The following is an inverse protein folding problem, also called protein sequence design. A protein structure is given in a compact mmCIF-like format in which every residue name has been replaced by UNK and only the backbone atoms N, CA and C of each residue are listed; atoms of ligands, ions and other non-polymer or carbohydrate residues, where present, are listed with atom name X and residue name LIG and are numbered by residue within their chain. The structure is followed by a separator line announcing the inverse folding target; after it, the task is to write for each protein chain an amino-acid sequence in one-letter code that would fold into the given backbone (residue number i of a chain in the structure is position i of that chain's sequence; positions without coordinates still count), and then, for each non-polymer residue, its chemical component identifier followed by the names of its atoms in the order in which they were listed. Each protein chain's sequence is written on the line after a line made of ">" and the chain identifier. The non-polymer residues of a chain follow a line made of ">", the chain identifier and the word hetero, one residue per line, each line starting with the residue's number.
data_IF_780955692673
#
_entry.id   IF_780955692673
#
_cell.length_a   1.000
_cell.length_b   1.000
_cell.length_c   1.000
_cell.angle_alpha   90.00
_cell.angle_beta   90.00
_cell.angle_gamma   90.00
#
_symmetry.space_group_name_H-M   'P 1'
#
loop_
_entity.id
_entity.type
_entity.pdbx_description
1 polymer ?
#
# COMPACT_ATOMS: atom_id res chain seq x y z
N UNK A 1 85.50 -7.19 -9.90
CA UNK A 1 84.71 -6.31 -10.44
C UNK A 1 83.13 -6.71 -10.02
N UNK A 2 82.80 -5.97 -8.97
CA UNK A 2 81.75 -6.59 -8.22
C UNK A 2 80.55 -5.70 -8.54
N UNK A 3 79.46 -6.30 -9.19
CA UNK A 3 78.02 -5.91 -9.81
C UNK A 3 77.41 -5.09 -8.33
N UNK A 4 76.56 -3.99 -8.27
CA UNK A 4 76.61 -3.01 -7.20
C UNK A 4 75.11 -3.39 -7.90
N UNK A 5 73.96 -4.19 -8.10
CA UNK A 5 72.74 -3.63 -8.61
C UNK A 5 71.53 -3.89 -7.92
N UNK A 6 71.86 -3.98 -6.49
CA UNK A 6 70.99 -4.63 -5.15
C UNK A 6 70.26 -3.29 -5.07
N UNK A 7 70.23 -2.32 -4.70
CA UNK A 7 69.30 -1.43 -3.84
C UNK A 7 68.69 -1.17 -4.99
N UNK A 8 68.52 -0.98 -6.52
CA UNK A 8 67.37 -0.31 -6.82
C UNK A 8 65.89 -1.07 -7.25
N UNK A 9 66.31 -2.57 -7.23
CA UNK A 9 65.46 -3.40 -7.52
C UNK A 9 64.07 -3.79 -5.95
N UNK A 10 64.70 -3.29 -4.84
CA UNK A 10 64.09 -3.46 -3.66
C UNK A 10 63.16 -2.26 -3.47
N UNK A 11 63.63 -1.23 -3.59
CA UNK A 11 62.77 0.22 -3.81
C UNK A 11 61.43 0.14 -5.25
N UNK A 12 61.55 -0.86 -5.97
CA UNK A 12 60.48 -0.96 -6.76
C UNK A 12 59.54 -1.98 -6.48
N UNK A 13 59.53 -2.75 -5.61
CA UNK A 13 58.84 -3.54 -4.93
C UNK A 13 58.14 -3.15 -4.01
N UNK A 14 58.88 -2.41 -3.09
CA UNK A 14 58.38 -1.68 -1.99
C UNK A 14 56.97 -0.89 -2.67
N UNK A 15 57.32 0.01 -3.17
CA UNK A 15 56.23 1.25 -3.92
C UNK A 15 54.88 0.15 -4.59
N UNK A 16 55.45 -0.80 -5.50
CA UNK A 16 54.12 -2.03 -5.78
C UNK A 16 53.21 -2.16 -4.88
N UNK A 17 53.97 -2.65 -4.00
CA UNK A 17 53.51 -3.25 -2.74
C UNK A 17 52.35 -1.92 -1.97
N UNK A 18 52.91 -0.96 -2.03
CA UNK A 18 52.09 0.04 -1.49
C UNK A 18 50.63 0.83 -2.64
N UNK A 19 51.25 0.47 -3.16
CA UNK A 19 50.05 0.79 -4.28
C UNK A 19 48.79 -0.37 -4.49
N UNK A 20 49.25 -1.42 -4.36
CA UNK A 20 48.41 -2.58 -4.00
C UNK A 20 47.27 -2.81 -3.41
N UNK A 21 48.06 -2.33 -1.95
CA UNK A 21 47.72 -1.96 -0.66
C UNK A 21 46.69 -1.26 -0.74
N UNK A 22 46.77 0.04 -1.29
CA UNK A 22 46.13 1.09 -1.64
C UNK A 22 44.89 1.01 -2.82
N UNK A 23 45.14 0.18 -3.51
CA UNK A 23 44.19 -0.07 -4.41
C UNK A 23 42.83 -1.32 -3.82
N UNK A 24 43.61 -1.60 -2.81
CA UNK A 24 42.06 -2.85 -2.01
C UNK A 24 41.38 -2.37 -1.16
N UNK A 25 42.60 -1.21 -0.32
CA UNK A 25 41.57 -0.61 0.66
C UNK A 25 40.68 0.64 -0.22
N UNK A 26 40.61 0.98 -1.49
CA UNK A 26 39.58 1.41 -2.32
C UNK A 26 38.34 0.58 -3.30
N UNK A 27 39.18 -0.64 -3.16
CA UNK A 27 37.81 -1.49 -3.57
C UNK A 27 37.10 -2.45 -2.59
N UNK A 28 37.38 -2.35 -1.43
CA UNK A 28 36.74 -3.15 -0.23
C UNK A 28 35.71 -2.39 0.93
N UNK A 29 35.95 -0.84 0.57
CA UNK A 29 35.35 0.50 1.09
C UNK A 29 34.09 0.15 0.04
N UNK A 30 33.18 -0.59 0.21
CA UNK A 30 31.77 -0.76 -0.45
C UNK A 30 31.30 0.50 0.41
N UNK A 31 30.72 1.48 -0.11
CA UNK A 31 30.14 3.08 0.29
C UNK A 31 28.73 2.08 0.85
N UNK A 32 28.68 2.40 2.24
CA UNK A 32 27.21 1.90 2.90
C UNK A 32 26.66 3.07 2.66
N UNK A 33 25.94 3.26 1.01
CA UNK A 33 24.92 4.17 1.02
C UNK A 33 24.07 4.38 2.21
N UNK A 34 23.51 5.43 3.49
CA UNK A 34 22.83 5.16 4.14
C UNK A 34 21.37 5.80 3.51
N UNK A 35 19.99 4.85 4.20
CA UNK A 35 19.06 5.14 3.63
C UNK A 35 18.69 6.57 3.90
N UNK A 36 17.77 7.19 2.73
CA UNK A 36 17.12 8.62 3.25
C UNK A 36 15.83 8.29 3.02
N UNK A 37 15.15 8.31 4.02
CA UNK A 37 13.73 8.35 4.19
C UNK A 37 13.16 10.01 5.14
N UNK A 38 12.74 10.41 4.41
CA UNK A 38 12.16 12.10 4.82
C UNK A 38 10.74 11.78 5.10
N UNK A 39 9.97 12.28 6.25
CA UNK A 39 9.19 12.77 6.20
C UNK A 39 8.61 14.24 6.15
N UNK A 40 7.55 14.67 5.35
CA UNK A 40 7.16 15.80 5.24
C UNK A 40 6.25 16.58 6.42
N UNK A 41 7.14 17.49 7.22
CA UNK A 41 6.02 18.15 7.93
C UNK A 41 4.78 18.38 7.50
N UNK A 42 3.78 18.29 7.99
CA UNK A 42 2.40 18.78 7.66
C UNK A 42 1.47 18.77 9.59
N UNK A 43 1.75 20.23 9.51
CA UNK A 43 0.87 20.51 10.97
C UNK A 43 -0.49 20.28 11.09
N UNK A 44 -1.02 20.96 9.92
CA UNK A 44 -2.55 20.95 9.69
C UNK A 44 -3.17 19.66 9.41
N UNK A 45 -2.34 18.57 8.79
CA UNK A 45 -3.10 17.05 8.44
C UNK A 45 -3.58 16.75 10.07
N UNK A 46 -4.81 16.36 9.87
CA UNK A 46 -5.88 15.13 10.40
C UNK A 46 -5.16 14.02 10.85
N UNK A 47 -3.97 13.68 10.44
CA UNK A 47 -3.08 12.51 10.27
C UNK A 47 -1.87 12.41 10.07
N UNK A 48 -0.56 12.33 10.91
CA UNK A 48 0.70 13.03 10.70
C UNK A 48 1.76 11.15 11.11
N UNK A 49 2.44 11.09 10.07
CA UNK A 49 3.48 10.02 10.25
C UNK A 49 4.20 10.43 11.37
N UNK A 50 4.36 9.83 12.68
CA UNK A 50 4.92 10.42 13.93
C UNK A 50 6.19 9.75 14.40
N UNK A 51 6.66 8.72 13.73
CA UNK A 51 7.86 7.74 13.37
C UNK A 51 7.88 7.30 11.77
N UNK A 52 9.37 6.53 11.60
CA UNK A 52 9.93 5.48 10.69
C UNK A 52 10.65 5.13 11.23
N UNK A 53 9.95 2.90 10.64
CA UNK A 53 11.71 2.57 10.97
C UNK A 53 11.77 1.64 9.68
N UNK A 54 13.03 1.59 9.14
CA UNK A 54 13.29 0.61 8.05
C UNK A 54 14.37 -0.73 8.42
N UNK A 55 13.70 -1.72 7.98
CA UNK A 55 14.02 -3.28 8.32
C UNK A 55 15.27 -3.02 6.99
N UNK A 56 16.38 -3.40 7.53
CA UNK A 56 17.48 -3.72 6.84
C UNK A 56 17.75 -5.02 6.41
N UNK A 57 17.16 -5.91 6.19
CA UNK A 57 17.21 -7.71 5.62
C UNK A 57 18.11 -7.11 4.47
N UNK A 58 19.75 -7.46 4.41
CA UNK A 58 20.53 -7.30 3.40
C UNK A 58 20.42 -7.91 2.38
N UNK A 59 19.74 -9.06 2.11
CA UNK A 59 19.43 -9.84 1.09
C UNK A 59 17.99 -9.40 0.07
N UNK A 60 17.05 -8.47 0.44
CA UNK A 60 16.18 -8.20 0.17
C UNK A 60 16.17 -7.20 -0.92
N UNK A 61 15.51 -7.02 -1.90
CA UNK A 61 15.59 -6.07 -2.84
C UNK A 61 14.93 -5.08 -2.81
N UNK A 62 13.65 -5.53 -1.76
CA UNK A 62 12.90 -4.50 -1.41
C UNK A 62 13.06 -4.69 0.05
N UNK A 63 13.08 -3.46 0.82
CA UNK A 63 13.03 -3.02 2.27
C UNK A 63 11.61 -3.09 2.43
N UNK A 64 11.71 -3.21 4.20
CA UNK A 64 9.93 -2.77 5.22
C UNK A 64 10.27 -1.93 5.50
N UNK A 65 9.17 -0.80 5.34
CA UNK A 65 9.29 0.45 6.19
C UNK A 65 7.51 0.79 6.84
N UNK A 66 8.23 0.32 8.00
CA UNK A 66 7.21 0.76 8.85
C UNK A 66 7.36 2.36 9.62
N UNK A 67 5.62 2.69 9.33
CA UNK A 67 4.96 4.27 9.71
C UNK A 67 4.35 4.06 11.16
N UNK A 68 4.90 4.64 12.29
CA UNK A 68 4.23 5.48 13.27
C UNK A 68 3.23 6.04 12.60
N UNK A 69 1.62 5.81 12.10
CA UNK A 69 0.63 7.17 12.31
C UNK A 69 -0.10 7.60 13.33
N UNK A 70 -0.44 8.44 13.41
CA UNK A 70 -0.85 9.47 14.80
C UNK A 70 -2.32 10.24 14.43
N UNK A 71 -3.69 9.47 14.79
CA UNK A 71 -4.86 10.47 14.78
C UNK A 71 -4.41 11.94 15.19
N UNK A 72 -5.19 12.79 14.94
CA UNK A 72 -5.01 14.41 15.49
C UNK A 72 -6.70 14.54 15.42
N UNK A 73 -7.54 14.02 14.27
CA UNK A 73 -8.48 14.24 13.90
C UNK A 73 -9.52 13.83 15.38
N UNK A 74 -10.59 14.84 16.04
CA UNK A 74 -11.97 14.58 16.40
C UNK A 74 -12.53 13.96 15.62
N UNK A 75 -12.64 13.69 14.41
CA UNK A 75 -13.63 12.83 13.49
C UNK A 75 -13.18 11.62 13.26
N UNK A 76 -13.52 10.38 13.00
CA UNK A 76 -13.35 9.28 12.68
C UNK A 76 -12.50 9.35 11.75
N UNK A 77 -11.47 8.65 10.96
CA UNK A 77 -10.75 8.65 9.65
C UNK A 77 -10.99 7.14 8.89
N UNK A 78 -12.19 6.83 8.18
CA UNK A 78 -12.22 5.58 7.36
C UNK A 78 -11.22 5.57 5.81
N UNK A 79 -10.51 6.54 5.21
CA UNK A 79 -9.35 5.97 4.40
C UNK A 79 -8.52 7.53 4.63
N UNK A 80 -7.28 6.79 3.97
CA UNK A 80 -6.67 7.94 3.68
C UNK A 80 -4.93 7.65 2.53
N UNK A 81 -4.30 8.42 2.35
CA UNK A 81 -3.42 7.90 1.25
C UNK A 81 -2.13 8.60 1.76
N UNK A 82 -1.21 7.72 1.72
CA UNK A 82 0.47 8.33 2.16
C UNK A 82 1.23 8.45 0.28
N UNK A 83 1.49 9.53 -0.14
CA UNK A 83 2.02 9.57 -0.97
C UNK A 83 3.45 9.33 -0.70
N UNK A 84 4.16 9.29 -1.89
CA UNK A 84 5.47 9.18 -1.65
C UNK A 84 6.10 9.70 -3.11
N UNK A 85 7.51 10.30 -2.97
CA UNK A 85 8.30 11.16 -3.87
C UNK A 85 9.68 10.36 -3.94
N UNK A 86 10.07 10.55 -5.02
CA UNK A 86 11.87 10.07 -5.29
C UNK A 86 12.32 11.39 -5.65
N UNK A 87 13.09 12.59 -5.38
CA UNK A 87 13.84 13.88 -5.75
C UNK A 87 12.19 15.02 -5.39
N UNK A 88 12.24 15.24 -6.28
CA UNK A 88 10.53 16.50 -6.91
C UNK A 88 9.81 15.59 -7.24
N UNK A 89 9.30 14.64 -7.82
CA UNK A 89 8.68 14.27 -8.53
C UNK A 89 7.60 12.94 -7.61
N UNK A 90 6.28 12.94 -7.78
CA UNK A 90 5.69 12.16 -7.04
C UNK A 90 5.49 11.10 -7.59
N UNK A 91 5.97 9.72 -7.25
CA UNK A 91 6.29 8.57 -8.20
C UNK A 91 5.34 7.55 -7.33
N UNK A 92 4.65 7.62 -6.42
CA UNK A 92 3.55 7.07 -5.71
C UNK A 92 2.79 7.25 -4.60
N UNK A 93 1.41 6.35 -4.58
CA UNK A 93 0.24 6.42 -3.45
C UNK A 93 0.05 4.88 -2.77
N UNK A 94 -0.25 5.12 -1.07
CA UNK A 94 -0.60 3.57 -1.02
C UNK A 94 -1.83 4.33 -0.17
N UNK A 95 -3.26 3.99 -0.71
CA UNK A 95 -4.35 4.29 -0.37
C UNK A 95 -4.80 3.11 0.92
N UNK A 96 -5.10 3.51 1.67
CA UNK A 96 -5.36 2.67 2.67
C UNK A 96 -6.85 2.70 3.10
N UNK A 97 -7.64 2.02 3.46
CA UNK A 97 -9.00 1.80 3.99
C UNK A 97 -9.29 0.73 4.97
N UNK A 98 -10.52 1.27 5.56
CA UNK A 98 -11.08 0.88 7.08
C UNK A 98 -12.57 0.15 6.53
N UNK A 99 -12.62 -0.84 6.48
CA UNK A 99 -13.80 -1.85 5.77
C UNK A 99 -15.02 -1.93 7.09
N UNK A 100 -14.43 -1.47 8.36
CA UNK A 100 -15.60 -1.64 9.44
C UNK A 100 -15.46 -0.12 10.59
N UNK A 101 -16.23 0.28 11.40
CA UNK A 101 -16.13 0.89 11.99
C UNK A 101 -15.45 0.75 13.34
N UNK A 102 -14.83 -0.37 13.66
CA UNK A 102 -13.90 -0.89 14.64
C UNK A 102 -12.51 -0.72 13.78
N UNK A 103 -12.22 -0.37 13.09
CA UNK A 103 -11.03 -0.39 11.76
C UNK A 103 -10.75 1.61 11.65
N UNK A 104 -11.51 1.60 11.77
CA UNK A 104 -11.58 3.16 11.72
C UNK A 104 -10.77 3.88 12.89
N UNK A 105 -9.86 5.32 12.34
CA UNK A 105 -8.97 5.96 13.11
C UNK A 105 -9.72 6.53 14.02
N UNK A 106 -9.42 6.12 15.53
CA UNK A 106 -10.15 7.35 16.39
C UNK A 106 -9.11 8.42 16.77
N UNK A 107 -9.28 9.52 17.31
CA UNK A 107 -9.09 10.18 17.85
C UNK A 107 -7.64 9.69 18.70
N UNK A 108 -6.34 10.49 18.39
CA UNK A 108 -4.91 10.37 19.60
C UNK A 108 -4.81 8.64 19.23
N UNK A 109 -5.41 8.09 18.27
CA UNK A 109 -4.62 7.05 18.09
C UNK A 109 -3.47 6.83 16.95
N UNK A 110 -2.80 5.79 17.57
CA UNK A 110 -1.35 5.24 16.82
C UNK A 110 -1.79 4.11 16.48
N UNK A 111 -1.28 3.60 15.21
CA UNK A 111 -0.97 2.72 14.59
C UNK A 111 0.24 2.47 13.41
N UNK A 112 0.80 1.08 13.44
CA UNK A 112 1.74 1.11 12.41
C UNK A 112 0.99 1.18 11.22
N UNK A 113 1.39 1.37 9.76
CA UNK A 113 1.44 0.57 8.95
C UNK A 113 2.64 0.22 7.81
N UNK A 114 2.63 -0.72 7.43
CA UNK A 114 3.85 -1.46 7.06
C UNK A 114 4.03 -1.47 5.27
N UNK A 115 4.40 -0.67 4.89
CA UNK A 115 4.62 -0.90 3.06
C UNK A 115 6.12 -1.47 2.61
N UNK A 116 6.43 -1.77 1.53
CA UNK A 116 7.91 -2.38 0.72
C UNK A 116 7.56 -1.23 -0.27
N UNK A 117 9.34 -0.82 -0.09
CA UNK A 117 9.91 -0.10 -1.44
C UNK A 117 11.23 -0.51 -1.15
N UNK A 118 11.57 -0.47 -3.25
CA UNK A 118 12.81 -0.81 -3.67
C UNK A 118 13.84 -0.28 -2.83
N UNK A 119 14.81 -1.00 -2.68
CA UNK A 119 16.02 -0.20 -1.93
C UNK A 119 16.66 0.72 -2.45
N UNK A 120 16.45 0.77 -4.02
CA UNK A 120 17.25 2.20 -4.88
C UNK A 120 16.77 2.82 -4.70
N UNK A 121 15.27 3.07 -4.50
CA UNK A 121 13.81 4.11 -3.94
C UNK A 121 14.14 4.52 -2.33
N UNK A 122 14.64 4.11 -1.39
CA UNK A 122 15.18 4.25 -0.10
C UNK A 122 16.03 4.79 -0.23
N UNK A 123 17.76 4.70 -0.93
CA UNK A 123 18.97 4.66 -1.13
C UNK A 123 18.29 6.14 -1.63
N UNK A 124 18.13 6.27 -2.88
CA UNK A 124 18.18 7.82 -3.58
C UNK A 124 17.13 8.96 -2.89
N UNK A 125 16.45 8.29 -1.69
CA UNK A 125 15.78 9.74 -1.15
C UNK A 125 13.74 9.40 -1.42
N UNK A 126 13.39 8.61 -0.36
CA UNK A 126 12.24 9.31 -0.33
C UNK A 126 11.19 9.81 0.81
N UNK A 127 10.49 10.93 -0.02
CA UNK A 127 9.81 11.57 0.78
C UNK A 127 8.69 10.91 0.80
N UNK A 128 7.81 10.69 2.36
CA UNK A 128 6.49 10.33 2.58
C UNK A 128 5.70 11.64 2.77
N UNK A 129 4.54 11.59 2.88
CA UNK A 129 3.29 12.65 2.98
C UNK A 129 2.43 12.11 3.30
N UNK A 130 0.88 12.65 3.94
CA UNK A 130 -0.04 12.22 3.78
C UNK A 130 -0.87 13.18 2.59
N UNK A 131 -1.92 12.73 1.76
CA UNK A 131 -2.02 13.34 0.61
C UNK A 131 -3.48 13.55 0.74
N UNK A 132 -3.97 12.56 1.12
CA UNK A 132 -5.47 12.51 0.79
C UNK A 132 -6.25 11.70 2.27
N UNK A 133 -6.97 12.28 3.36
CA UNK A 133 -8.02 11.56 4.03
C UNK A 133 -9.30 12.01 3.99
N UNK A 134 -10.25 10.83 4.01
CA UNK A 134 -11.72 10.47 4.27
C UNK A 134 -11.50 10.31 5.76
N UNK A 135 -12.78 11.24 5.94
CA UNK A 135 -13.19 10.99 7.39
C UNK A 135 -15.02 10.48 7.42
N UNK A 136 -15.65 9.74 8.46
CA UNK A 136 -16.65 8.85 8.62
C UNK A 136 -17.84 9.47 8.16
N UNK A 137 -17.71 10.45 8.10
CA UNK A 137 -18.77 11.16 8.05
C UNK A 137 -18.98 11.97 6.02
N UNK A 138 -17.76 11.32 5.36
CA UNK A 138 -17.52 11.53 4.08
C UNK A 138 -16.88 12.73 3.59
N UNK A 139 -16.82 13.69 4.82
CA UNK A 139 -15.50 15.06 4.30
C UNK A 139 -14.61 14.44 3.70
N UNK A 140 -13.56 15.15 3.36
CA UNK A 140 -11.91 15.15 2.90
C UNK A 140 -11.32 16.20 3.80
N UNK A 141 -9.90 15.76 3.89
CA UNK A 141 -8.98 16.75 3.96
C UNK A 141 -7.85 16.28 2.91
N UNK A 142 -6.78 17.44 2.29
CA UNK A 142 -5.84 17.16 1.44
C UNK A 142 -5.72 17.63 -0.02
N UNK A 143 -5.06 17.91 -0.56
CA UNK A 143 -4.86 17.93 -2.46
C UNK A 143 -5.78 16.58 -2.95
N UNK A 144 -5.34 15.62 -2.92
CA UNK A 144 -6.06 14.07 -3.47
C UNK A 144 -5.51 14.16 -4.56
N UNK A 145 -4.12 14.42 -4.47
CA UNK A 145 -3.09 14.15 -5.78
C UNK A 145 -3.10 13.13 -6.59
N UNK A 146 -3.81 12.06 -6.49
CA UNK A 146 -3.92 10.83 -7.05
C UNK A 146 -5.39 10.18 -7.28
N UNK A 147 -6.31 10.75 -6.99
CA UNK A 147 -7.57 10.76 -6.84
C UNK A 147 -8.28 9.51 -6.59
N UNK A 148 -8.04 9.82 -4.92
CA UNK A 148 -8.19 8.80 -4.35
C UNK A 148 -9.55 9.14 -3.70
N UNK A 149 -10.31 9.83 -3.41
CA UNK A 149 -11.73 10.30 -3.69
C UNK A 149 -12.76 9.38 -4.27
N UNK A 150 -12.44 9.39 -5.66
CA UNK A 150 -12.44 8.81 -7.03
C UNK A 150 -12.58 7.26 -7.25
N UNK A 151 -11.29 6.64 -6.73
CA UNK A 151 -11.04 5.70 -6.33
C UNK A 151 -11.74 5.20 -5.47
N UNK A 152 -12.07 5.71 -4.44
CA UNK A 152 -12.67 4.96 -3.36
C UNK A 152 -14.58 5.32 -3.59
N UNK A 153 -15.06 6.14 -4.44
CA UNK A 153 -15.98 6.41 -4.97
C UNK A 153 -16.82 5.23 -5.82
N UNK A 154 -15.52 4.94 -6.51
CA UNK A 154 -16.07 3.66 -7.66
C UNK A 154 -15.57 1.96 -6.62
N UNK A 155 -14.95 2.16 -5.82
CA UNK A 155 -14.60 0.94 -4.67
C UNK A 155 -16.54 0.83 -4.14
N UNK A 156 -16.88 1.86 -3.81
CA UNK A 156 -17.82 1.81 -3.14
C UNK A 156 -19.31 1.80 -3.95
N UNK A 157 -19.40 1.91 -4.92
CA UNK A 157 -20.42 1.64 -6.12
C UNK A 157 -20.04 -0.08 -6.86
N UNK A 158 -18.77 -0.12 -6.63
CA UNK A 158 -18.49 -1.82 -7.48
C UNK A 158 -19.16 -2.66 -6.21
N UNK A 159 -18.69 -2.61 -4.97
CA UNK A 159 -19.57 -3.28 -3.41
C UNK A 159 -20.73 -3.04 -3.96
N UNK A 160 -21.38 -1.92 -3.83
CA UNK A 160 -23.06 -2.04 -3.67
C UNK A 160 -23.90 -2.61 -5.16
N UNK A 161 -23.05 -2.49 -6.52
CA UNK A 161 -24.06 -3.33 -7.33
C UNK A 161 -23.36 -4.92 -7.67
N UNK A 162 -22.41 -5.38 -6.79
CA UNK A 162 -21.81 -6.60 -6.47
C UNK A 162 -22.91 -7.31 -5.58
N UNK A 163 -23.45 -5.89 -4.47
CA UNK A 163 -24.52 -7.16 -3.99
C UNK A 163 -25.75 -6.78 -4.39
N UNK A 164 -26.52 -6.31 -4.90
CA UNK A 164 -27.50 -6.05 -5.61
C UNK A 164 -27.83 -6.96 -6.61
N UNK A 165 -26.55 -7.19 -7.80
CA UNK A 165 -26.58 -8.31 -8.29
C UNK A 165 -27.28 -9.88 -8.07
N UNK A 166 -26.60 -9.46 -6.91
CA UNK A 166 -25.75 -10.91 -6.44
C UNK A 166 -27.27 -11.46 -5.76
N UNK A 167 -28.11 -10.45 -4.94
CA UNK A 167 -29.20 -10.54 -4.57
C UNK A 167 -30.43 -11.02 -5.57
N UNK A 168 -29.95 -10.21 -6.79
CA UNK A 168 -31.02 -10.69 -7.81
C UNK A 168 -30.98 -12.23 -8.37
N UNK A 169 -30.07 -12.64 -8.40
CA UNK A 169 -29.73 -13.84 -8.90
C UNK A 169 -29.88 -15.23 -7.87
N UNK A 170 -29.93 -14.43 -6.67
CA UNK A 170 -30.41 -15.59 -5.19
C UNK A 170 -31.63 -15.68 -4.95
N UNK A 171 -32.42 -14.47 -5.55
CA UNK A 171 -33.64 -14.47 -5.65
C UNK A 171 -34.40 -15.23 -6.92
N UNK A 172 -33.56 -14.88 -8.16
CA UNK A 172 -34.27 -15.39 -9.58
C UNK A 172 -33.85 -17.00 -9.53
N UNK A 173 -32.56 -17.61 -8.97
CA UNK A 173 -32.16 -18.44 -9.26
C UNK A 173 -31.74 -19.75 -8.16
N UNK A 174 -32.45 -19.18 -7.18
CA UNK A 174 -32.20 -19.63 -5.81
C UNK A 174 -30.69 -20.01 -5.30
N UNK A 175 -30.61 -20.46 -4.65
CA UNK A 175 -28.88 -20.49 -3.75
C UNK A 175 -28.00 -21.11 -4.63
N UNK A 176 -28.40 -22.31 -5.15
CA UNK A 176 -27.71 -22.92 -5.73
C UNK A 176 -27.56 -22.10 -7.58
N UNK A 177 -28.20 -21.37 -8.16
CA UNK A 177 -27.72 -20.10 -8.85
C UNK A 177 -26.58 -19.02 -8.71
N UNK A 178 -26.92 -19.05 -7.22
CA UNK A 178 -25.68 -17.87 -6.44
C UNK A 178 -24.54 -18.75 -6.61
N UNK A 179 -24.34 -19.72 -5.94
CA UNK A 179 -23.37 -20.68 -5.86
C UNK A 179 -22.81 -21.12 -7.40
N UNK A 180 -23.66 -21.24 -8.35
CA UNK A 180 -22.85 -21.41 -9.99
C UNK A 180 -22.90 -20.10 -10.54
N UNK A 181 -22.86 -19.14 -10.21
CA UNK A 181 -22.30 -17.53 -10.70
C UNK A 181 -20.99 -17.60 -10.01
N UNK A 182 -21.15 -17.58 -8.78
CA UNK A 182 -19.63 -17.04 -8.08
C UNK A 182 -18.24 -17.87 -8.46
N UNK A 183 -18.73 -19.59 -8.84
CA UNK A 183 -17.92 -20.50 -9.12
C UNK A 183 -17.67 -20.06 -10.23
N UNK A 184 -18.58 -19.89 -11.00
CA UNK A 184 -18.04 -19.18 -12.79
C UNK A 184 -16.75 -18.56 -13.22
N UNK A 185 -16.87 -17.04 -12.08
CA UNK A 185 -16.22 -16.47 -12.32
C UNK A 185 -16.79 -15.79 -13.23
N UNK A 186 -17.81 -15.37 -13.53
CA UNK A 186 -19.00 -14.34 -14.32
C UNK A 186 -19.63 -13.45 -13.52
N UNK A 187 -18.78 -12.54 -13.24
CA UNK A 187 -19.16 -11.72 -12.94
C UNK A 187 -19.79 -10.83 -14.16
N UNK A 188 -21.28 -10.71 -14.22
CA UNK A 188 -22.44 -9.97 -14.88
C UNK A 188 -22.48 -8.78 -14.73
N UNK A 189 -21.14 -8.15 -13.70
CA UNK A 189 -20.74 -6.77 -12.96
C UNK A 189 -20.33 -5.81 -14.79
N UNK A 190 -21.31 -4.99 -15.28
CA UNK A 190 -20.88 -4.31 -15.72
C UNK A 190 -20.19 -2.88 -15.27
N UNK A 191 -19.19 -2.19 -15.88
CA UNK A 191 -18.18 -1.30 -15.24
C UNK A 191 -19.50 0.18 -15.98
N UNK A 192 -19.71 1.15 -14.61
CA UNK A 192 -20.32 2.19 -15.87
C UNK A 192 -19.71 2.82 -16.42
N UNK A 193 -20.34 3.13 -17.78
CA UNK A 193 -19.19 3.87 -18.75
C UNK A 193 -18.94 5.40 -18.59
N UNK A 194 -18.14 6.19 -19.00
CA UNK A 194 -17.61 7.42 -18.44
C UNK A 194 -17.28 8.08 -17.45
N UNK A 195 -16.91 6.82 -16.63
CA UNK A 195 -15.95 7.34 -14.87
C UNK A 195 -14.73 7.04 -15.54
N UNK A 196 -13.84 8.12 -14.70
CA UNK A 196 -12.20 7.89 -14.66
C UNK A 196 -11.44 6.55 -14.32
N UNK A 197 -10.40 6.54 -14.78
CA UNK A 197 -9.35 5.28 -14.54
C UNK A 197 -9.29 5.07 -12.82
N UNK A 198 -9.39 6.15 -12.07
CA UNK A 198 -9.56 5.94 -10.76
C UNK A 198 -10.60 4.79 -10.67
N UNK A 199 -11.74 5.76 -10.78
CA UNK A 199 -13.25 5.12 -10.20
C UNK A 199 -13.07 3.86 -10.57
N UNK A 200 -12.64 3.59 -12.29
CA UNK A 200 -12.97 2.15 -12.61
C UNK A 200 -12.24 0.81 -12.12
N UNK A 201 -10.85 1.63 -11.72
CA UNK A 201 -10.00 0.60 -10.68
C UNK A 201 -10.69 0.51 -9.27
N UNK A 202 -11.14 1.02 -8.44
CA UNK A 202 -11.89 1.49 -7.38
C UNK A 202 -13.06 0.52 -7.59
N UNK A 203 -14.18 0.54 -8.41
CA UNK A 203 -15.32 -0.19 -8.94
C UNK A 203 -14.92 -1.55 -8.90
N UNK A 204 -13.72 -2.37 -10.05
CA UNK A 204 -13.31 -3.48 -9.71
C UNK A 204 -13.14 -3.57 -8.77
N UNK A 205 -11.89 -3.25 -7.76
CA UNK A 205 -11.83 -3.50 -6.45
C UNK A 205 -13.02 -4.00 -5.33
N UNK A 206 -14.14 -3.11 -5.23
CA UNK A 206 -14.92 -3.15 -4.29
C UNK A 206 -16.15 -4.73 -5.02
N UNK A 207 -16.21 -4.28 -6.21
CA UNK A 207 -16.64 -5.23 -6.85
C UNK A 207 -15.88 -6.70 -6.65
N UNK A 208 -15.06 -7.06 -6.72
CA UNK A 208 -14.19 -8.21 -6.61
C UNK A 208 -13.93 -8.45 -4.82
N UNK A 209 -13.40 -7.79 -4.23
CA UNK A 209 -13.25 -7.72 -2.56
C UNK A 209 -14.74 -8.75 -2.32
N UNK A 210 -16.43 -8.05 -2.58
CA UNK A 210 -17.65 -9.01 -2.68
C UNK A 210 -17.34 -10.41 -2.98
N UNK A 211 -17.40 -10.64 -3.96
CA UNK A 211 -16.83 -11.93 -4.79
C UNK A 211 -16.26 -13.03 -3.98
N UNK A 212 -14.37 -12.57 -3.81
CA UNK A 212 -13.45 -13.37 -2.96
C UNK A 212 -14.17 -13.49 -1.62
N UNK A 213 -14.46 -12.32 -1.02
CA UNK A 213 -15.33 -12.57 0.57
C UNK A 213 -16.18 -14.01 0.44
N UNK A 214 -16.73 -13.78 -0.22
CA UNK A 214 -17.67 -15.02 -0.66
C UNK A 214 -17.31 -16.24 -1.26
N UNK A 215 -16.30 -16.16 -1.69
CA UNK A 215 -15.38 -17.60 -2.61
C UNK A 215 -15.08 -17.94 -1.33
N UNK A 216 -14.42 -17.43 -0.77
CA UNK A 216 -13.49 -17.76 0.65
C UNK A 216 -14.44 -18.32 1.57
N UNK A 217 -15.21 -18.23 2.03
CA UNK A 217 -16.71 -18.19 2.71
C UNK A 217 -16.94 -19.36 2.53
N UNK A 218 -17.23 -19.84 1.18
CA UNK A 218 -17.46 -20.97 0.19
C UNK A 218 -16.68 -21.91 0.02
N UNK A 219 -15.15 -22.04 0.31
CA UNK A 219 -14.38 -22.98 0.04
C UNK A 219 -13.87 -23.36 1.43
N UNK A 220 -14.02 -22.28 2.41
CA UNK A 220 -13.80 -22.96 3.99
C UNK A 220 -14.68 -23.77 4.54
N UNK A 221 -15.86 -23.22 4.42
CA UNK A 221 -17.33 -24.10 5.14
C UNK A 221 -18.25 -24.27 4.16
N UNK A 222 -18.22 -24.07 2.82
CA UNK A 222 -19.56 -25.08 2.12
C UNK A 222 -20.87 -23.80 1.98
N UNK A 223 -21.81 -24.26 1.76
CA UNK A 223 -22.62 -23.20 1.11
C UNK A 223 -23.62 -22.63 3.10
N UNK A 224 -23.28 -23.46 4.08
CA UNK A 224 -24.11 -22.58 5.12
C UNK A 224 -23.17 -21.64 5.78
N UNK A 225 -21.55 -21.76 5.35
CA UNK A 225 -21.07 -20.60 5.53
C UNK A 225 -21.31 -19.69 4.67
N UNK A 226 -21.04 -20.04 3.68
CA UNK A 226 -21.82 -18.84 2.21
C UNK A 226 -22.65 -17.84 2.31
N UNK A 227 -24.11 -18.71 2.79
CA UNK A 227 -25.37 -17.81 3.41
C UNK A 227 -24.87 -17.02 4.58
N UNK A 228 -24.17 -17.42 5.43
CA UNK A 228 -23.78 -16.72 6.79
C UNK A 228 -23.31 -15.29 6.51
N UNK A 229 -22.21 -15.74 5.33
CA UNK A 229 -21.23 -14.58 4.72
C UNK A 229 -22.08 -13.64 3.95
N UNK A 230 -23.10 -14.04 3.61
CA UNK A 230 -23.82 -13.24 2.30
C UNK A 230 -24.87 -12.42 3.13
N UNK A 231 -25.57 -13.30 4.62
CA UNK A 231 -26.27 -12.33 5.19
C UNK A 231 -25.48 -10.89 5.71
N UNK A 232 -24.05 -11.55 6.25
CA UNK A 232 -23.16 -10.62 6.66
C UNK A 232 -23.13 -9.45 5.79
N UNK A 233 -22.61 -9.78 4.85
CA UNK A 233 -22.49 -8.78 3.72
C UNK A 233 -23.92 -7.43 3.06
N UNK A 234 -25.15 -8.49 3.09
CA UNK A 234 -26.08 -7.60 3.03
C UNK A 234 -26.27 -6.70 4.11
N UNK A 235 -26.00 -7.13 5.28
CA UNK A 235 -26.23 -6.25 6.25
C UNK A 235 -25.45 -5.12 6.43
N UNK A 236 -23.74 -5.17 5.67
CA UNK A 236 -23.18 -4.09 5.83
C UNK A 236 -23.41 -2.88 4.79
N UNK A 237 -23.83 -4.07 3.41
CA UNK A 237 -24.25 -2.75 2.57
C UNK A 237 -25.28 -1.32 3.06
N UNK A 238 -26.14 -1.89 4.07
CA UNK A 238 -27.26 -1.77 4.27
C UNK A 238 -26.63 -0.09 5.18
N UNK A 239 -25.70 -0.74 6.00
CA UNK A 239 -25.16 0.58 7.07
C UNK A 239 -24.07 1.76 6.16
N UNK A 240 -23.69 1.28 4.97
CA UNK A 240 -22.60 2.08 4.32
C UNK A 240 -22.95 2.90 3.08
N UNK A 241 -24.53 2.84 2.72
CA UNK A 241 -25.71 3.50 1.62
C UNK A 241 -25.81 4.59 2.83
N UNK A 242 -24.86 6.20 1.88
CA UNK A 242 -25.43 7.27 2.42
C UNK A 242 -27.39 7.12 2.29
N UNK A 243 -27.61 7.73 3.05
CA UNK A 243 -29.46 8.48 3.06
C UNK A 243 -29.19 9.64 2.04
#
# INVERSE_FOLDING_TARGET
>A
MANSGGPKLMFKLASLGILGACLWLFTSGGLTQSANLTIEHQPDSPLQISSSQIDLTYSEPSLEVTLMLASRSVKPIRAFTIASSVGRDKTGALLITTNTDEQMWQFNEIKPITMRKSRAEIIDGVKLSIDFVEFSDGTTWGPDSFNSADDLAGEREGLRLSVQILSQIAKTKGFGGFINNLTSNRSDISIPKGKSLSWERGFQRGAGTVIERLNRAYTKGGPGQLESEWARTLADSKRTSPE
#
